data_IF_379395490984
#
_entry.id   IF_379395490984
#
_cell.length_a   1.000
_cell.length_b   1.000
_cell.length_c   1.000
_cell.angle_alpha   90.00
_cell.angle_beta   90.00
_cell.angle_gamma   90.00
#
_symmetry.space_group_name_H-M   'P 1'
#
loop_
_entity.id
_entity.type
_entity.pdbx_description
1 polymer ?
#
# COMPACT_ATOMS: atom_id res chain seq x y z
N UNK A 1 -33.18 37.82 38.53
CA UNK A 1 -32.04 36.79 38.98
C UNK A 1 -32.60 35.48 38.93
N UNK A 2 -32.55 35.14 37.87
CA UNK A 2 -32.31 33.60 37.03
C UNK A 2 -32.44 33.57 35.59
N UNK A 3 -31.08 34.09 35.33
CA UNK A 3 -30.91 33.99 33.36
C UNK A 3 -29.32 33.39 33.61
N UNK A 4 -28.86 32.43 34.24
CA UNK A 4 -27.59 32.16 33.88
C UNK A 4 -26.99 30.92 34.32
N UNK A 5 -27.77 30.25 33.33
CA UNK A 5 -27.46 28.36 32.89
C UNK A 5 -27.60 27.80 31.74
N UNK A 6 -28.04 28.80 30.84
CA UNK A 6 -28.11 28.70 29.45
C UNK A 6 -27.13 28.89 28.54
N UNK A 7 -26.39 29.91 28.80
CA UNK A 7 -24.97 30.66 28.06
C UNK A 7 -23.85 29.38 27.92
N UNK A 8 -23.79 28.72 29.22
CA UNK A 8 -22.63 27.49 29.27
C UNK A 8 -22.71 26.24 28.25
N UNK A 9 -23.65 26.05 27.56
CA UNK A 9 -23.96 25.01 26.76
C UNK A 9 -23.83 25.37 25.48
N UNK A 10 -23.77 26.64 25.03
CA UNK A 10 -23.64 26.97 23.13
C UNK A 10 -22.49 27.44 22.71
N UNK A 11 -20.99 27.26 23.90
CA UNK A 11 -19.67 27.11 23.66
C UNK A 11 -19.26 25.67 23.24
N UNK A 12 -19.72 25.11 23.42
CA UNK A 12 -19.15 23.06 23.08
C UNK A 12 -19.96 22.42 21.90
N UNK A 13 -20.06 23.47 20.54
CA UNK A 13 -20.43 22.96 19.58
C UNK A 13 -19.64 23.77 18.26
N UNK A 14 -19.07 24.84 18.85
CA UNK A 14 -18.02 25.38 17.61
C UNK A 14 -16.35 24.87 17.88
N UNK A 15 -15.55 24.66 17.02
CA UNK A 15 -14.12 24.37 16.74
C UNK A 15 -13.62 23.36 17.86
N UNK A 16 -14.34 22.06 17.23
CA UNK A 16 -13.20 20.49 17.49
C UNK A 16 -12.69 20.91 15.88
N UNK A 17 -12.46 21.49 14.95
CA UNK A 17 -11.91 21.38 14.02
C UNK A 17 -10.33 21.08 15.05
N UNK A 18 -10.15 19.84 15.02
CA UNK A 18 -8.79 19.43 15.54
C UNK A 18 -7.92 19.51 15.05
N UNK A 19 -7.14 20.97 14.86
CA UNK A 19 -5.86 21.48 14.46
C UNK A 19 -5.00 20.40 15.10
N UNK A 20 -4.55 19.18 14.29
CA UNK A 20 -3.35 18.48 14.27
C UNK A 20 -2.31 19.31 13.80
N UNK A 21 -1.70 20.72 14.19
CA UNK A 21 -0.47 21.00 13.55
C UNK A 21 0.58 20.54 14.23
N UNK A 22 1.36 19.68 13.51
CA UNK A 22 2.70 19.76 13.55
C UNK A 22 3.50 18.14 13.65
N UNK A 23 3.61 17.82 12.22
CA UNK A 23 4.28 17.54 11.65
C UNK A 23 3.65 17.04 9.86
N UNK A 24 4.58 17.46 8.97
CA UNK A 24 4.30 17.36 7.46
C UNK A 24 2.76 16.78 6.92
N UNK A 25 1.30 17.59 6.83
CA UNK A 25 0.16 17.24 6.74
C UNK A 25 0.57 15.29 5.98
N UNK A 26 0.43 14.74 6.33
CA UNK A 26 0.08 13.65 5.86
C UNK A 26 -1.04 12.97 6.09
N UNK A 27 -1.92 12.00 5.28
CA UNK A 27 -2.72 11.41 5.65
C UNK A 27 -3.09 9.48 4.83
N UNK A 28 -3.96 9.28 5.53
CA UNK A 28 -3.68 7.44 5.28
C UNK A 28 -5.32 7.39 4.45
N UNK A 29 -5.79 6.23 4.28
CA UNK A 29 -7.55 6.01 3.85
C UNK A 29 -8.39 6.05 4.78
N UNK A 30 -7.97 5.35 6.01
CA UNK A 30 -8.32 5.78 7.38
C UNK A 30 -9.64 6.87 7.72
N UNK A 31 -8.04 8.15 7.29
CA UNK A 31 -9.01 8.99 7.60
C UNK A 31 -9.34 10.20 6.57
N UNK A 32 -9.95 9.40 5.11
CA UNK A 32 -10.50 10.09 4.28
C UNK A 32 -11.74 10.11 4.78
N UNK A 33 -12.21 10.85 4.12
CA UNK A 33 -13.83 11.70 3.75
C UNK A 33 -14.72 11.18 2.60
N UNK A 34 -15.46 10.57 2.40
CA UNK A 34 -16.06 9.14 2.84
C UNK A 34 -14.77 8.51 2.93
N UNK A 35 -15.22 7.75 4.39
CA UNK A 35 -14.44 6.12 4.45
C UNK A 35 -14.40 5.10 3.23
N UNK A 36 -13.33 5.64 2.74
CA UNK A 36 -13.25 4.49 1.68
C UNK A 36 -12.66 3.11 2.11
N UNK A 37 -11.40 2.98 3.31
CA UNK A 37 -11.01 1.96 3.41
C UNK A 37 -11.00 1.58 5.23
N UNK A 38 -11.57 0.87 5.96
CA UNK A 38 -11.15 0.73 7.42
C UNK A 38 -9.74 0.71 7.58
N UNK A 39 -9.59 0.75 8.81
CA UNK A 39 -7.68 0.19 8.97
C UNK A 39 -7.54 0.85 10.46
N UNK A 40 -6.02 1.91 10.35
CA UNK A 40 -5.41 2.24 11.70
C UNK A 40 -4.26 2.84 10.82
N UNK A 41 -3.57 3.81 11.56
CA UNK A 41 -2.51 4.82 10.88
C UNK A 41 -1.26 4.82 12.56
N UNK A 42 -0.50 4.96 12.32
CA UNK A 42 0.60 5.33 13.15
C UNK A 42 1.51 6.25 12.83
N UNK A 43 2.48 6.31 13.51
CA UNK A 43 3.58 7.74 13.37
C UNK A 43 4.54 7.49 12.46
N UNK A 44 4.67 6.38 11.22
CA UNK A 44 5.35 5.70 10.02
C UNK A 44 4.17 5.01 9.22
N UNK A 45 3.46 4.35 9.51
CA UNK A 45 2.66 3.64 8.63
C UNK A 45 1.14 3.78 8.53
N UNK A 46 0.57 3.38 7.28
CA UNK A 46 -0.75 2.99 7.40
C UNK A 46 -1.51 1.79 7.25
N UNK A 47 -2.21 1.54 7.50
CA UNK A 47 -2.83 0.00 7.29
C UNK A 47 -3.92 0.13 7.16
N UNK A 48 -4.44 -0.52 6.22
CA UNK A 48 -5.87 -0.44 5.81
C UNK A 48 -6.38 -1.73 5.49
N UNK A 49 -7.23 -1.96 5.85
CA UNK A 49 -8.45 -2.77 6.15
C UNK A 49 -9.45 -3.19 4.67
N UNK A 50 -9.37 -4.03 3.76
CA UNK A 50 -9.83 -4.08 2.12
C UNK A 50 -10.99 -5.07 2.36
N UNK A 51 -12.02 -5.02 2.11
CA UNK A 51 -13.07 -6.52 1.99
C UNK A 51 -13.04 -7.46 1.06
N UNK A 52 -12.98 -8.83 1.85
CA UNK A 52 -12.83 -9.94 0.63
C UNK A 52 -13.34 -9.84 -0.78
N UNK A 53 -14.40 -9.02 -1.28
CA UNK A 53 -15.23 -8.87 -2.12
C UNK A 53 -14.31 -7.81 -3.11
N UNK A 54 -13.11 -7.41 -2.47
CA UNK A 54 -12.69 -6.42 -3.23
C UNK A 54 -11.28 -7.28 -4.01
N UNK A 55 -11.22 -8.63 -3.47
CA UNK A 55 -10.18 -9.18 -4.61
C UNK A 55 -10.28 -9.49 -5.92
N UNK A 56 -9.39 -8.84 -6.65
CA UNK A 56 -9.56 -9.16 -7.68
C UNK A 56 -8.98 -10.32 -8.51
N UNK A 57 -9.79 -10.74 -9.60
CA UNK A 57 -9.70 -12.04 -10.69
C UNK A 57 -8.75 -12.31 -10.76
N UNK A 58 -7.86 -13.43 -10.58
CA UNK A 58 -6.41 -13.79 -10.50
C UNK A 58 -6.02 -15.30 -10.79
N UNK A 59 -5.34 -15.09 -11.79
CA UNK A 59 -5.05 -17.01 -12.38
C UNK A 59 -4.40 -17.87 -11.67
N UNK A 60 -3.94 -17.64 -9.80
CA UNK A 60 -2.57 -18.63 -10.00
C UNK A 60 -2.94 -18.43 -7.70
N UNK A 61 -2.50 -18.26 -6.99
CA UNK A 61 -2.57 -17.90 -6.17
C UNK A 61 -3.06 -17.20 -5.66
N UNK A 62 -4.44 -17.37 -4.11
CA UNK A 62 -4.65 -16.19 -3.43
C UNK A 62 -4.42 -15.06 -2.98
N UNK A 63 -2.87 -14.89 -2.42
CA UNK A 63 -2.02 -14.42 -1.59
C UNK A 63 -1.62 -13.42 -2.99
N UNK A 64 -1.01 -13.85 -4.20
CA UNK A 64 -0.57 -13.38 -4.87
C UNK A 64 -1.16 -12.23 -5.63
N UNK A 65 -2.80 -12.44 -5.85
CA UNK A 65 -3.61 -11.51 -5.90
C UNK A 65 -3.95 -10.33 -4.95
N UNK A 66 -3.80 -11.27 -3.02
CA UNK A 66 -3.78 -10.07 -2.66
C UNK A 66 -2.66 -8.91 -2.33
N UNK A 67 -1.34 -9.50 -2.49
CA UNK A 67 -0.23 -8.69 -3.11
C UNK A 67 -0.62 -7.87 -4.02
N UNK A 68 -0.84 -8.05 -5.04
CA UNK A 68 -1.30 -7.24 -6.10
C UNK A 68 -2.27 -6.10 -6.53
N UNK A 69 -2.94 -6.51 -5.14
CA UNK A 69 -4.09 -5.62 -4.60
C UNK A 69 -3.35 -4.67 -3.71
N UNK A 70 -2.57 -4.91 -2.93
CA UNK A 70 -2.14 -4.03 -2.31
C UNK A 70 -1.48 -2.92 -2.89
N UNK A 71 -0.09 -3.22 -4.06
CA UNK A 71 1.12 -3.04 -4.34
C UNK A 71 0.08 -1.63 -5.67
N UNK A 72 -1.25 -1.87 -6.46
CA UNK A 72 -1.62 -1.19 -7.11
C UNK A 72 -2.44 0.18 -6.75
N UNK A 73 -3.36 -0.51 -5.38
CA UNK A 73 -4.41 0.14 -4.50
C UNK A 73 -3.71 1.56 -3.70
N UNK A 74 -2.59 1.00 -3.23
CA UNK A 74 -1.91 1.73 -2.57
C UNK A 74 -0.29 1.73 -2.83
N UNK A 75 0.04 2.96 -2.16
CA UNK A 75 1.46 3.64 -2.94
C UNK A 75 2.68 2.60 -2.10
N UNK A 76 3.47 2.22 -2.89
CA UNK A 76 4.43 1.17 -1.54
C UNK A 76 3.95 -0.04 -1.21
N UNK A 77 2.47 -0.05 -1.07
CA UNK A 77 1.60 -1.13 -0.77
C UNK A 77 2.18 -2.28 -0.60
N UNK A 78 2.03 -3.31 0.44
CA UNK A 78 2.35 -4.83 0.65
C UNK A 78 1.19 -5.38 1.50
N UNK A 79 0.76 -6.30 1.47
CA UNK A 79 0.27 -7.75 2.12
C UNK A 79 0.94 -7.57 3.50
N UNK A 80 -0.27 -7.14 4.53
CA UNK A 80 0.94 -7.25 5.90
C UNK A 80 0.74 -8.64 6.65
N UNK A 81 1.57 -8.46 6.89
CA UNK A 81 2.09 -9.67 8.12
C UNK A 81 2.33 -9.11 9.47
N UNK A 82 1.90 -10.23 10.42
CA UNK A 82 1.22 -9.76 11.79
C UNK A 82 2.37 -10.79 12.36
N UNK A 83 3.26 -10.07 13.11
CA UNK A 83 4.26 -10.43 14.26
C UNK A 83 3.20 -10.58 15.86
N UNK A 84 3.41 -11.95 16.29
CA UNK A 84 3.00 -11.55 17.84
C UNK A 84 3.56 -10.68 18.77
N UNK A 85 4.39 -9.89 18.41
CA UNK A 85 4.92 -9.42 19.10
C UNK A 85 3.95 -7.70 18.88
N UNK A 86 4.05 -7.44 17.80
CA UNK A 86 3.33 -6.34 16.95
C UNK A 86 2.19 -6.29 17.79
N UNK A 87 1.23 -7.26 17.82
CA UNK A 87 -0.17 -7.39 17.88
C UNK A 87 -1.01 -6.65 19.10
N UNK A 88 0.21 -6.88 20.10
CA UNK A 88 0.07 -5.80 21.49
C UNK A 88 -0.48 -4.84 21.55
N UNK A 89 0.03 -4.03 20.39
CA UNK A 89 0.39 -2.70 20.31
C UNK A 89 -0.75 -2.18 19.63
N UNK A 90 -1.87 -2.85 18.77
CA UNK A 90 -2.16 -2.49 17.78
C UNK A 90 -3.12 -1.19 17.67
N UNK A 91 -3.29 0.11 17.64
CA UNK A 91 -4.05 1.33 18.71
C UNK A 91 -5.48 1.20 17.94
N UNK A 92 -6.43 2.10 18.25
CA UNK A 92 -7.62 2.23 17.78
C UNK A 92 -7.71 2.08 16.40
N UNK A 93 -8.53 0.40 15.84
CA UNK A 93 -8.92 0.12 14.69
C UNK A 93 -10.56 0.63 14.23
N UNK A 94 -10.36 1.10 13.04
CA UNK A 94 -12.16 1.62 12.18
C UNK A 94 -12.17 0.32 10.98
N UNK A 95 -13.51 -0.15 11.93
CA UNK A 95 -13.84 -1.08 10.61
C UNK A 95 -15.20 -0.32 9.78
N UNK A 96 -15.62 -0.98 8.63
CA UNK A 96 -16.73 -0.47 7.71
C UNK A 96 -18.09 -0.93 8.52
N UNK A 97 -17.69 -2.32 8.60
CA UNK A 97 -19.29 -2.89 9.61
C UNK A 97 -19.06 -2.51 11.12
N UNK A 98 -20.20 -2.07 11.54
CA UNK A 98 -20.65 -1.12 12.78
C UNK A 98 -21.19 -2.47 13.71
N UNK A 99 -21.64 -3.73 12.95
CA UNK A 99 -22.46 -4.72 13.38
C UNK A 99 -21.93 -5.86 14.23
N UNK A 100 -20.93 -6.28 13.57
CA UNK A 100 -20.07 -7.16 13.85
C UNK A 100 -19.46 -7.19 15.33
N UNK A 101 -18.79 -7.92 16.09
CA UNK A 101 -17.65 -8.06 17.34
C UNK A 101 -16.38 -8.39 17.42
N UNK A 102 -16.11 -9.27 16.26
CA UNK A 102 -14.81 -9.58 15.51
C UNK A 102 -14.63 -10.06 14.20
N UNK A 103 -13.50 -9.79 13.62
CA UNK A 103 -13.15 -10.06 12.37
C UNK A 103 -11.85 -10.58 11.75
N UNK A 104 -12.15 -11.42 11.21
CA UNK A 104 -11.00 -12.51 10.67
C UNK A 104 -10.06 -11.67 9.47
N UNK A 105 -9.41 -11.05 9.64
CA UNK A 105 -7.96 -10.56 8.81
C UNK A 105 -6.99 -11.93 8.35
N UNK A 106 -6.84 -11.49 7.03
CA UNK A 106 -5.76 -12.58 6.83
C UNK A 106 -4.12 -11.97 7.17
N UNK A 107 -3.77 -12.98 7.32
CA UNK A 107 -2.29 -12.92 8.24
C UNK A 107 -1.14 -13.28 6.82
N UNK A 108 -0.79 -12.34 6.54
CA UNK A 108 0.09 -12.43 5.11
C UNK A 108 1.59 -13.35 5.01
N UNK A 109 1.14 -14.29 6.01
CA UNK A 109 2.35 -15.57 5.99
C UNK A 109 1.49 -16.79 5.95
N UNK A 110 2.42 -17.91 4.99
CA UNK A 110 2.05 -18.40 4.06
C UNK A 110 3.27 -19.82 4.75
N UNK A 111 2.11 -21.15 4.85
CA UNK A 111 2.98 -22.07 5.10
C UNK A 111 2.67 -23.17 3.51
N UNK A 112 4.26 -23.12 2.98
CA UNK A 112 4.34 -23.69 1.79
C UNK A 112 4.39 -25.11 1.80
N UNK A 113 5.13 -25.67 2.56
CA UNK A 113 6.52 -26.92 2.49
C UNK A 113 6.21 -27.70 3.58
N UNK A 114 6.10 -29.07 3.98
CA UNK A 114 6.66 -29.41 4.64
C UNK A 114 7.96 -30.29 4.39
N UNK A 115 9.44 -30.40 4.79
CA UNK A 115 10.28 -31.47 4.68
C UNK A 115 10.82 -31.73 5.81
N UNK A 116 10.23 -33.18 5.74
CA UNK A 116 11.00 -33.78 7.25
C UNK A 116 12.48 -34.34 6.66
N UNK A 117 13.27 -34.09 7.10
CA UNK A 117 14.70 -34.46 7.12
C UNK A 117 15.50 -35.29 8.80
N UNK A 118 16.31 -36.20 8.74
CA UNK A 118 16.72 -36.97 9.33
C UNK A 118 18.16 -36.28 10.00
N UNK A 119 17.94 -35.13 10.48
CA UNK A 119 19.28 -34.45 10.70
C UNK A 119 19.14 -34.93 12.35
N UNK A 120 20.24 -35.63 13.08
CA UNK A 120 20.44 -35.71 14.38
C UNK A 120 21.08 -34.33 14.90
N UNK A 121 20.75 -33.81 15.56
CA UNK A 121 20.97 -32.67 16.89
C UNK A 121 20.72 -33.41 18.13
N UNK A 122 21.73 -32.48 19.28
CA UNK A 122 21.50 -32.37 20.39
C UNK A 122 20.34 -31.81 20.91
N UNK A 123 19.17 -32.43 21.29
CA UNK A 123 17.77 -32.05 21.73
C UNK A 123 18.03 -31.07 23.32
N UNK A 124 16.93 -30.05 24.09
CA UNK A 124 16.93 -29.13 24.73
C UNK A 124 17.40 -29.99 26.29
N UNK A 125 17.76 -31.62 25.93
CA UNK A 125 17.88 -32.44 27.33
C UNK A 125 19.29 -33.31 26.98
N UNK A 126 20.20 -32.94 25.79
CA UNK A 126 21.24 -33.71 25.51
C UNK A 126 20.93 -34.98 24.80
N UNK A 127 19.30 -35.51 24.35
CA UNK A 127 19.28 -36.51 23.56
C UNK A 127 19.30 -36.27 21.95
N UNK A 128 19.78 -36.75 21.46
CA UNK A 128 19.13 -37.00 20.15
C UNK A 128 18.26 -36.97 19.63
N UNK A 129 17.59 -36.33 18.69
CA UNK A 129 16.22 -36.07 17.90
C UNK A 129 16.14 -36.18 16.58
N UNK A 130 15.21 -36.51 15.97
CA UNK A 130 14.51 -35.91 14.78
C UNK A 130 13.60 -35.07 14.15
N UNK A 131 13.83 -34.08 13.30
CA UNK A 131 13.61 -32.78 13.34
C UNK A 131 12.48 -32.70 11.93
N UNK A 132 11.41 -32.11 11.97
CA UNK A 132 10.59 -31.57 10.91
C UNK A 132 10.29 -30.48 11.09
N UNK A 133 10.83 -30.23 9.42
CA UNK A 133 11.04 -28.62 9.18
C UNK A 133 9.91 -28.12 8.26
N UNK A 134 9.43 -26.89 8.30
CA UNK A 134 8.33 -26.25 7.64
C UNK A 134 9.42 -24.98 6.88
N UNK A 135 8.71 -24.41 5.73
CA UNK A 135 8.91 -23.72 5.11
C UNK A 135 7.79 -22.67 4.77
N UNK A 136 8.46 -21.20 4.94
CA UNK A 136 7.27 -20.45 4.86
C UNK A 136 7.70 -19.33 3.92
N UNK A 137 6.47 -19.04 3.25
CA UNK A 137 6.82 -17.54 2.33
C UNK A 137 6.02 -16.30 3.19
N UNK A 138 7.12 -15.72 3.15
CA UNK A 138 6.25 -14.05 3.49
C UNK A 138 6.82 -13.18 2.74
N UNK A 139 5.12 -12.50 2.75
CA UNK A 139 5.00 -11.84 1.61
C UNK A 139 4.86 -10.47 2.38
N UNK A 140 6.05 -9.74 1.86
CA UNK A 140 6.42 -8.54 2.88
C UNK A 140 7.39 -7.63 1.73
N UNK A 141 6.87 -6.34 1.60
CA UNK A 141 7.05 -5.17 0.68
C UNK A 141 9.11 -4.83 1.15
N UNK A 142 9.37 -5.07 1.78
CA UNK A 142 10.77 -5.35 2.39
C UNK A 142 12.15 -6.69 2.40
N UNK A 143 11.84 -7.36 1.26
CA UNK A 143 12.75 -8.37 1.24
C UNK A 143 13.01 -9.53 2.86
N UNK A 144 11.68 -10.33 2.48
CA UNK A 144 11.58 -11.08 3.88
C UNK A 144 12.66 -11.95 3.42
N UNK A 145 13.78 -12.95 3.92
CA UNK A 145 14.22 -13.99 3.68
C UNK A 145 12.67 -15.24 3.93
N UNK A 146 13.12 -16.39 2.98
CA UNK A 146 12.45 -17.55 3.35
C UNK A 146 12.80 -17.48 4.13
N UNK A 147 11.44 -18.23 5.62
CA UNK A 147 11.86 -18.24 7.10
C UNK A 147 11.85 -19.98 6.81
N UNK A 148 12.77 -20.34 7.63
CA UNK A 148 12.66 -22.16 7.54
C UNK A 148 12.56 -22.19 8.84
N UNK A 149 11.60 -22.74 9.81
CA UNK A 149 11.87 -23.36 10.54
C UNK A 149 11.26 -24.86 10.82
N UNK A 150 12.23 -25.16 11.87
CA UNK A 150 12.06 -26.71 12.40
C UNK A 150 11.72 -26.86 13.76
N UNK A 151 10.66 -28.28 13.83
CA UNK A 151 10.24 -28.84 15.33
C UNK A 151 10.82 -29.77 15.17
N UNK A 152 10.45 -30.61 16.43
CA UNK A 152 11.29 -32.04 16.68
C UNK A 152 10.00 -32.76 17.40
N UNK A 153 10.19 -33.93 17.19
CA UNK A 153 9.07 -34.40 17.58
C UNK A 153 10.02 -36.88 17.96
N UNK A 154 9.54 -36.54 19.07
CA UNK A 154 9.93 -38.07 19.59
C UNK A 154 9.29 -39.35 18.82
N UNK A 155 9.82 -39.91 18.46
CA UNK A 155 8.95 -41.37 17.69
C UNK A 155 7.83 -42.13 19.04
N UNK A 156 6.86 -42.99 18.41
CA UNK A 156 5.70 -43.54 19.30
C UNK A 156 6.33 -44.76 19.94
N UNK A 157 7.53 -45.31 19.38
CA UNK A 157 7.96 -46.01 20.02
C UNK A 157 8.49 -46.23 21.97
N UNK A 158 8.44 -44.92 21.87
CA UNK A 158 9.06 -45.01 23.46
C UNK A 158 7.15 -44.37 23.95
N UNK A 159 6.00 -45.10 23.42
CA UNK A 159 4.87 -44.40 24.38
C UNK A 159 4.39 -45.68 25.48
N UNK A 160 5.87 -46.80 25.72
CA UNK A 160 5.71 -47.65 26.89
C UNK A 160 6.07 -46.92 28.04
N UNK A 161 7.19 -46.03 28.93
CA UNK A 161 7.62 -45.16 29.26
C UNK A 161 6.99 -44.44 29.77
N UNK A 162 5.80 -43.50 29.85
CA UNK A 162 5.26 -42.47 30.06
C UNK A 162 5.78 -41.37 29.78
N UNK A 163 5.14 -40.56 28.69
CA UNK A 163 4.84 -39.15 28.70
C UNK A 163 6.27 -38.54 28.25
N UNK A 164 6.30 -38.82 26.80
CA UNK A 164 6.95 -37.30 26.11
C UNK A 164 6.04 -36.94 24.70
N UNK A 165 5.68 -35.29 24.95
CA UNK A 165 5.21 -34.96 23.97
C UNK A 165 5.64 -33.52 24.20
N UNK A 166 6.85 -33.17 23.88
CA UNK A 166 7.20 -32.21 23.17
C UNK A 166 7.61 -31.32 21.89
N UNK A 167 6.38 -31.21 21.16
CA UNK A 167 6.28 -30.19 20.36
C UNK A 167 6.72 -28.44 20.15
N UNK A 168 8.12 -28.34 20.70
CA UNK A 168 8.70 -27.18 20.28
C UNK A 168 8.66 -26.53 19.09
N UNK A 169 7.32 -25.72 18.82
CA UNK A 169 7.87 -25.11 17.38
C UNK A 169 8.40 -23.77 17.72
N UNK A 170 9.64 -23.74 17.48
CA UNK A 170 10.66 -22.28 17.45
C UNK A 170 10.40 -21.07 16.19
N UNK A 171 9.44 -21.12 15.59
CA UNK A 171 8.78 -20.29 14.58
C UNK A 171 8.00 -19.52 15.57
N UNK A 172 8.27 -18.10 15.18
CA UNK A 172 7.98 -16.97 15.67
C UNK A 172 6.23 -16.73 15.30
N UNK A 173 6.13 -17.29 13.65
CA UNK A 173 4.60 -17.70 13.12
C UNK A 173 3.51 -18.50 13.75
N UNK A 174 4.51 -19.61 14.72
CA UNK A 174 3.52 -20.80 15.11
C UNK A 174 4.16 -20.76 17.06
N UNK A 175 4.25 -19.32 17.42
CA UNK A 175 5.03 -19.14 18.86
C UNK A 175 3.62 -19.14 19.42
N UNK A 176 2.37 -19.15 18.66
CA UNK A 176 1.28 -19.11 19.59
C UNK A 176 0.47 -20.26 19.78
N UNK A 177 0.70 -21.36 18.88
CA UNK A 177 -0.05 -22.63 18.82
C UNK A 177 0.92 -23.69 19.78
N UNK A 178 0.54 -22.86 21.21
CA UNK A 178 1.00 -24.07 22.64
C UNK A 178 0.08 -25.43 22.69
N UNK A 179 -1.31 -24.99 21.97
CA UNK A 179 -2.19 -26.17 22.27
C UNK A 179 -2.17 -27.36 21.85
N UNK A 180 -1.90 -28.66 22.43
CA UNK A 180 -1.47 -30.07 21.25
C UNK A 180 -2.87 -30.74 20.24
N UNK A 181 -3.88 -29.44 20.49
CA UNK A 181 -5.09 -29.76 19.09
C UNK A 181 -4.47 -28.91 17.56
N UNK A 182 -3.83 -27.96 18.07
CA UNK A 182 -3.65 -26.88 16.68
C UNK A 182 -1.96 -27.77 16.23
N UNK A 183 -1.48 -27.87 17.33
CA UNK A 183 -0.30 -28.49 16.84
C UNK A 183 -0.47 -30.09 16.48
N UNK A 184 -1.61 -31.01 16.54
CA UNK A 184 -2.18 -32.10 15.72
C UNK A 184 -2.82 -31.31 14.00
N UNK A 185 -3.52 -29.95 14.37
CA UNK A 185 -4.38 -28.96 12.99
C UNK A 185 -2.42 -29.36 11.72
N UNK A 186 -1.35 -28.72 12.37
CA UNK A 186 -0.52 -28.66 10.90
C UNK A 186 0.01 -30.30 10.70
N UNK A 187 -0.31 -31.62 11.19
CA UNK A 187 0.14 -32.62 10.30
C UNK A 187 -0.71 -33.06 9.65
N UNK A 188 -2.09 -32.13 9.35
CA UNK A 188 -3.05 -32.95 8.40
C UNK A 188 -3.71 -31.65 7.32
N UNK A 189 -3.34 -30.29 7.44
CA UNK A 189 -3.66 -29.28 6.89
C UNK A 189 -3.19 -29.65 5.43
N UNK A 190 -3.65 -29.34 4.28
CA UNK A 190 -3.29 -29.57 3.45
C UNK A 190 -2.57 -28.17 2.62
N UNK A 191 -1.57 -28.19 2.46
CA UNK A 191 -0.64 -27.08 1.79
C UNK A 191 -0.65 -26.47 0.48
N UNK A 192 -0.37 -25.18 0.52
CA UNK A 192 -0.28 -24.12 1.20
C UNK A 192 -1.13 -23.65 2.36
N UNK A 193 -1.33 -23.52 3.17
CA UNK A 193 -2.28 -23.06 4.37
C UNK A 193 -1.91 -21.64 4.87
N UNK A 194 -3.04 -21.17 5.12
CA UNK A 194 -3.43 -19.81 5.60
C UNK A 194 -3.79 -19.45 6.67
N UNK A 195 -3.46 -18.11 7.06
CA UNK A 195 -3.62 -17.92 9.15
C UNK A 195 -4.71 -16.51 8.99
N UNK A 196 -5.14 -16.36 9.92
CA UNK A 196 -6.29 -15.23 10.09
C UNK A 196 -5.92 -14.25 11.71
N UNK A 197 -5.30 -13.46 11.58
CA UNK A 197 -5.76 -12.47 12.83
C UNK A 197 -7.11 -12.28 13.19
N UNK A 198 -7.50 -12.34 14.46
CA UNK A 198 -9.04 -12.01 14.74
C UNK A 198 -8.81 -11.07 15.84
N UNK A 199 -9.55 -9.87 15.24
CA UNK A 199 -9.31 -8.49 15.89
C UNK A 199 -11.18 -8.36 16.50
N UNK A 200 -10.93 -8.07 17.61
CA UNK A 200 -12.03 -7.71 18.41
C UNK A 200 -12.81 -6.12 18.57
N UNK A 201 -13.97 -5.95 18.44
CA UNK A 201 -14.60 -4.52 18.47
C UNK A 201 -13.86 -4.06 19.62
N UNK A 202 -13.93 -4.92 20.58
CA UNK A 202 -14.12 -4.54 22.31
C UNK A 202 -12.51 -5.07 22.48
N UNK A 203 -11.94 -2.98 23.26
CA UNK A 203 -10.47 -3.11 23.29
C UNK A 203 -10.70 -4.45 25.18
N UNK A 204 -11.29 -4.65 25.51
CA UNK A 204 -10.66 -5.76 26.65
C UNK A 204 -10.43 -7.24 26.44
N UNK A 205 -10.46 -7.25 24.62
CA UNK A 205 -10.57 -8.60 24.35
C UNK A 205 -9.27 -8.18 23.55
N UNK A 206 -8.08 -9.32 23.88
CA UNK A 206 -6.92 -9.18 22.82
C UNK A 206 -6.72 -9.86 21.75
N UNK A 207 -6.24 -8.99 20.93
CA UNK A 207 -6.27 -9.69 19.40
C UNK A 207 -5.42 -11.23 19.25
N UNK A 208 -5.85 -11.82 18.84
CA UNK A 208 -5.40 -13.32 18.59
C UNK A 208 -5.04 -13.82 17.15
N UNK A 209 -3.94 -14.64 17.41
CA UNK A 209 -4.17 -15.57 15.92
C UNK A 209 -4.71 -17.01 16.04
N UNK A 210 -5.52 -17.59 15.27
CA UNK A 210 -6.00 -18.72 15.45
C UNK A 210 -6.20 -19.95 14.03
N UNK A 211 -6.40 -19.08 13.39
CA UNK A 211 -7.07 -19.33 11.91
C UNK A 211 -5.77 -20.46 11.16
N UNK A 212 -5.71 -21.93 10.98
CA UNK A 212 -5.03 -22.51 9.98
C UNK A 212 -5.87 -22.87 8.70
N UNK A 213 -5.98 -23.00 7.93
CA UNK A 213 -6.79 -23.45 6.54
C UNK A 213 -5.60 -23.28 5.11
N UNK A 214 -6.73 -24.43 4.40
CA UNK A 214 -6.25 -24.57 2.90
C UNK A 214 -6.41 -22.96 2.40
N UNK A 215 -5.23 -22.26 1.96
CA UNK A 215 -5.20 -21.13 0.94
C UNK A 215 -5.54 -20.59 -0.30
N UNK A 216 -6.85 -21.78 -0.31
CA UNK A 216 -7.89 -22.09 -1.75
C UNK A 216 -8.75 -21.46 -1.25
N UNK A 217 -9.34 -21.18 -0.12
CA UNK A 217 -10.55 -20.71 0.52
C UNK A 217 -10.60 -19.53 1.07
N UNK A 218 -11.45 -18.46 0.42
CA UNK A 218 -11.08 -16.95 0.80
C UNK A 218 -12.07 -16.83 2.28
N UNK A 219 -11.56 -17.78 3.48
CA UNK A 219 -12.06 -17.74 4.67
C UNK A 219 -11.52 -16.63 5.62
N UNK A 220 -11.71 -15.34 4.84
CA UNK A 220 -11.43 -13.92 6.09
C UNK A 220 -12.53 -13.01 5.52
N UNK A 221 -12.27 -12.31 6.19
CA UNK A 221 -13.36 -11.16 6.26
C UNK A 221 -12.73 -10.05 5.89
N UNK A 222 -11.36 -9.23 6.04
CA UNK A 222 -10.27 -8.81 5.29
C UNK A 222 -9.34 -9.39 5.22
N UNK A 223 -8.46 -8.35 4.21
CA UNK A 223 -7.14 -8.31 4.55
C UNK A 223 -6.37 -7.02 4.09
N UNK A 224 -5.47 -7.36 5.29
CA UNK A 224 -4.39 -5.97 5.66
C UNK A 224 -3.54 -5.47 4.52
N UNK A 225 -3.58 -4.23 4.30
CA UNK A 225 -2.68 -4.02 3.28
C UNK A 225 -1.52 -2.92 4.09
N UNK A 226 -0.26 -3.08 4.16
CA UNK A 226 0.42 -1.92 5.24
C UNK A 226 1.32 -1.21 3.55
N UNK A 227 0.93 0.23 4.22
CA UNK A 227 1.69 1.37 3.20
C UNK A 227 2.27 2.83 3.67
N UNK A 228 2.58 3.51 2.46
CA UNK A 228 3.29 4.91 3.27
C UNK A 228 2.31 5.91 3.45
N UNK A 229 2.53 6.94 4.35
CA UNK A 229 1.27 7.93 4.68
C UNK A 229 1.34 8.57 3.26
N UNK A 230 0.30 9.10 2.57
CA UNK A 230 0.36 10.39 1.60
C UNK A 230 0.64 11.72 2.00
N UNK A 231 1.56 12.11 1.45
CA UNK A 231 1.50 13.27 1.64
C UNK A 231 0.56 14.12 0.95
N UNK A 232 0.16 15.66 1.97
CA UNK A 232 -0.74 16.39 1.39
C UNK A 232 -0.09 17.68 0.13
N UNK A 233 -1.18 17.58 -0.30
CA UNK A 233 -0.80 18.84 -1.64
C UNK A 233 -0.17 19.83 -1.25
N UNK A 234 0.95 20.20 -2.08
CA UNK A 234 1.50 21.79 -1.53
C UNK A 234 1.68 22.59 -3.38
N UNK A 235 1.28 23.49 -3.08
CA UNK A 235 0.75 24.68 -4.32
C UNK A 235 2.18 25.81 -3.98
N UNK A 236 2.53 25.81 -4.77
CA UNK A 236 3.49 27.36 -4.66
C UNK A 236 2.13 28.36 -5.41
N UNK A 237 2.05 29.48 -4.65
CA UNK A 237 1.27 30.57 -5.11
C UNK A 237 1.70 32.13 -5.22
N UNK A 238 1.56 32.31 -6.44
CA UNK A 238 2.47 33.70 -7.21
C UNK A 238 1.48 34.64 -7.62
N UNK A 239 1.36 35.91 -6.70
CA UNK A 239 0.55 37.25 -7.44
C UNK A 239 1.00 37.07 -8.64
N UNK A 240 1.08 37.27 -9.90
CA UNK A 240 1.20 37.55 -11.09
C UNK A 240 0.55 37.26 -12.00
N UNK A 241 -0.48 38.45 -13.23
CA UNK A 241 -1.79 38.11 -14.41
C UNK A 241 -1.33 37.46 -15.04
N UNK A 242 -1.60 36.18 -14.93
CA UNK A 242 -1.65 35.13 -16.36
C UNK A 242 -3.10 34.81 -16.69
N UNK A 243 -2.95 34.01 -18.25
CA UNK A 243 -4.05 33.73 -18.96
C UNK A 243 -4.12 32.18 -18.35
N UNK A 244 -5.48 31.85 -17.77
CA UNK A 244 -5.93 30.22 -17.46
C UNK A 244 -6.72 30.13 -18.52
N UNK A 245 -5.67 28.95 -19.31
CA UNK A 245 -6.51 27.52 -19.75
C UNK A 245 -7.87 27.40 -19.94
N UNK A 246 -7.62 26.76 -18.41
CA UNK A 246 -8.43 26.11 -17.81
C UNK A 246 -10.54 27.19 -17.85
N UNK A 247 -10.22 28.79 -17.77
CA UNK A 247 -11.42 29.38 -16.97
C UNK A 247 -11.65 30.56 -18.49
N UNK A 248 -10.34 30.04 -19.84
CA UNK A 248 -10.13 30.83 -20.71
C UNK A 248 -10.71 32.50 -20.38
N UNK A 249 -9.61 32.82 -19.27
CA UNK A 249 -9.77 34.23 -18.64
C UNK A 249 -8.57 34.41 -17.92
N UNK A 250 -8.17 35.79 -17.67
CA UNK A 250 -7.01 36.45 -17.32
C UNK A 250 -7.25 36.15 -15.54
N UNK A 251 -6.29 35.98 -14.91
CA UNK A 251 -6.55 35.85 -13.20
C UNK A 251 -5.07 35.86 -12.84
N UNK A 252 -5.31 36.50 -11.37
CA UNK A 252 -4.08 37.19 -10.42
C UNK A 252 -3.22 36.31 -10.01
N UNK A 253 -3.86 35.23 -9.41
CA UNK A 253 -3.22 34.18 -8.56
C UNK A 253 -3.01 32.89 -9.78
N UNK A 254 -1.46 32.86 -9.92
CA UNK A 254 -0.83 31.28 -10.52
C UNK A 254 -0.47 30.46 -9.40
N UNK A 255 -1.21 28.89 -9.44
CA UNK A 255 -0.81 28.63 -8.48
C UNK A 255 0.08 27.27 -9.56
N UNK A 256 0.95 26.99 -8.82
CA UNK A 256 1.73 25.82 -9.52
C UNK A 256 2.22 24.44 -8.86
N UNK A 257 1.43 23.41 -9.03
CA UNK A 257 1.37 22.58 -8.40
C UNK A 257 3.17 21.79 -7.73
N UNK A 258 3.25 21.55 -6.62
CA UNK A 258 4.76 21.35 -6.20
C UNK A 258 4.63 19.62 -5.88
N UNK A 259 3.85 19.47 -5.47
CA UNK A 259 3.37 17.69 -4.90
C UNK A 259 1.82 17.57 -5.12
N UNK A 260 1.76 16.28 -6.13
CA UNK A 260 0.34 16.62 -6.84
C UNK A 260 -0.93 15.60 -5.96
N UNK A 261 -2.02 15.86 -5.75
CA UNK A 261 -2.74 15.06 -5.11
C UNK A 261 -3.06 13.69 -5.10
N UNK A 262 -2.52 13.23 -3.80
CA UNK A 262 -2.52 11.63 -4.05
C UNK A 262 -4.04 11.41 -3.74
N UNK A 263 -4.73 9.98 -4.03
CA UNK A 263 -5.85 9.56 -4.43
C UNK A 263 -6.22 9.58 -2.44
N UNK A 264 -5.77 9.09 -1.98
CA UNK A 264 -5.57 9.51 -0.19
C UNK A 264 -4.92 10.11 0.25
N UNK A 265 -4.53 11.27 -0.36
CA UNK A 265 -3.78 12.19 0.12
C UNK A 265 -4.88 13.91 0.54
N UNK A 266 -4.14 14.73 1.07
CA UNK A 266 -5.31 15.74 1.61
C UNK A 266 -5.30 16.36 0.18
N UNK A 267 -6.22 17.17 -0.33
CA UNK A 267 -6.88 17.72 -1.30
C UNK A 267 -5.78 19.52 -1.31
N UNK A 268 -5.69 19.42 -2.57
CA UNK A 268 -4.88 20.99 -2.46
C UNK A 268 -6.06 21.98 -2.18
N UNK A 269 -5.78 22.69 -1.58
CA UNK A 269 -6.36 24.10 -1.10
C UNK A 269 -7.12 24.66 -2.39
N UNK A 270 -8.49 25.51 -1.99
CA UNK A 270 -8.95 26.22 -3.09
C UNK A 270 -8.26 27.07 -3.38
N UNK A 271 -8.49 27.66 -5.20
CA UNK A 271 -8.02 28.27 -5.64
C UNK A 271 -8.69 29.69 -5.79
N UNK A 272 -8.08 30.58 -5.78
CA UNK A 272 -8.07 32.19 -5.69
C UNK A 272 -9.31 32.38 -7.21
N UNK A 273 -10.38 33.17 -7.20
CA UNK A 273 -10.99 33.19 -8.79
C UNK A 273 -10.94 34.82 -9.11
N UNK A 274 -9.68 35.07 -8.02
CA UNK A 274 -9.56 36.84 -8.69
C UNK A 274 -8.76 37.15 -10.19
N UNK A 275 -9.76 38.21 -11.11
CA UNK A 275 -9.38 38.22 -12.24
C UNK A 275 -8.57 39.25 -12.05
N UNK A 276 -8.09 39.53 -12.92
CA UNK A 276 -7.21 40.61 -13.84
C UNK A 276 -7.18 40.82 -15.02
N UNK A 277 -6.57 42.03 -15.65
CA UNK A 277 -6.69 42.37 -17.15
C UNK A 277 -5.46 42.01 -17.56
N UNK A 278 -5.74 40.85 -18.53
CA UNK A 278 -4.86 40.49 -19.60
C UNK A 278 -3.66 40.90 -19.73
N UNK A 279 -2.36 40.73 -19.77
CA UNK A 279 -1.25 41.32 -19.92
C UNK A 279 -1.22 41.42 -21.42
N UNK A 280 -1.67 40.63 -21.98
CA UNK A 280 -1.40 40.22 -23.66
C UNK A 280 -2.77 40.11 -24.57
N UNK A 281 -2.75 40.92 -25.62
CA UNK A 281 -3.97 40.89 -26.40
C UNK A 281 -4.13 40.04 -27.62
N UNK A 282 -3.11 39.93 -28.29
CA UNK A 282 -2.72 39.08 -29.89
C UNK A 282 -2.92 37.79 -30.10
N UNK A 283 -3.05 37.32 -30.93
CA UNK A 283 -3.20 35.77 -31.62
C UNK A 283 -2.09 35.14 -30.80
N UNK A 284 -2.45 34.00 -30.33
CA UNK A 284 -1.45 32.95 -29.68
C UNK A 284 -0.50 32.26 -30.82
N UNK A 285 0.65 31.69 -30.44
CA UNK A 285 1.40 30.84 -31.00
C UNK A 285 0.76 29.60 -31.00
N UNK A 286 1.44 28.29 -31.67
CA UNK A 286 0.95 26.95 -31.19
C UNK A 286 1.85 26.50 -29.85
N UNK A 287 0.99 25.85 -29.08
CA UNK A 287 1.28 25.37 -27.64
C UNK A 287 2.66 24.37 -28.11
N UNK A 288 4.08 24.50 -27.41
CA UNK A 288 5.20 23.57 -27.24
C UNK A 288 4.85 21.91 -26.62
N UNK A 289 5.44 21.46 -27.06
CA UNK A 289 4.65 19.52 -26.13
C UNK A 289 5.27 20.11 -24.98
N UNK A 290 4.68 18.70 -23.99
CA UNK A 290 4.90 18.45 -22.97
C UNK A 290 6.04 18.41 -22.49
N UNK A 291 6.25 18.69 -21.34
CA UNK A 291 7.61 18.83 -20.38
C UNK A 291 7.99 17.65 -20.15
N UNK A 292 6.83 16.36 -19.72
CA UNK A 292 6.67 14.77 -19.40
C UNK A 292 5.30 14.25 -19.63
N UNK A 293 5.42 13.02 -19.44
CA UNK A 293 4.43 11.96 -19.59
C UNK A 293 3.12 11.76 -18.25
N UNK A 294 4.15 12.22 -17.43
CA UNK A 294 3.25 11.59 -16.08
C UNK A 294 3.65 12.51 -14.94
N UNK A 295 3.68 12.29 -14.09
CA UNK A 295 3.40 14.04 -12.49
C UNK A 295 2.85 15.22 -13.37
N UNK A 296 3.54 16.29 -12.74
CA UNK A 296 3.21 17.82 -13.42
C UNK A 296 3.76 17.90 -14.49
N UNK A 297 3.21 18.05 -15.78
CA UNK A 297 3.50 18.30 -16.90
C UNK A 297 3.32 19.83 -16.97
N UNK A 298 4.00 20.53 -17.98
CA UNK A 298 3.97 21.78 -18.37
C UNK A 298 4.46 21.93 -19.65
N UNK A 299 3.48 22.91 -20.29
CA UNK A 299 3.53 23.34 -21.68
C UNK A 299 3.62 24.97 -22.22
N UNK A 300 4.30 25.56 -23.17
CA UNK A 300 4.02 26.51 -22.80
C UNK A 300 4.07 27.41 -24.52
N UNK A 301 3.61 28.53 -24.29
CA UNK A 301 3.13 29.26 -25.70
C UNK A 301 3.80 30.76 -25.46
N UNK A 302 3.54 31.47 -27.26
CA UNK A 302 3.93 32.92 -26.95
C UNK A 302 3.31 33.50 -27.19
N UNK A 303 2.81 34.76 -26.90
CA UNK A 303 1.43 35.56 -27.09
C UNK A 303 1.98 37.01 -26.89
N UNK A 304 1.46 37.61 -28.15
CA UNK A 304 1.86 39.60 -28.58
C UNK A 304 1.35 40.40 -27.50
N UNK A 305 1.77 40.91 -26.45
CA UNK A 305 1.17 42.26 -25.64
C UNK A 305 0.03 43.24 -26.44
N UNK A 306 0.10 43.50 -27.98
CA UNK A 306 -0.57 44.46 -28.71
C UNK A 306 -0.82 44.15 -30.37
N UNK A 307 -2.30 43.86 -30.40
CA UNK A 307 -2.34 43.61 -31.45
C UNK A 307 -1.75 44.41 -32.89
N UNK A 308 -1.16 43.92 -33.47
CA UNK A 308 -0.61 44.55 -34.58
C UNK A 308 1.26 44.88 -34.71
N UNK A 309 1.84 44.93 -33.51
CA UNK A 309 3.70 44.87 -33.38
C UNK A 309 3.78 43.23 -32.76
N UNK A 310 4.36 42.22 -33.35
CA UNK A 310 6.00 41.67 -33.21
C UNK A 310 5.43 40.45 -33.44
N UNK A 311 6.79 39.93 -34.37
CA UNK A 311 6.88 38.35 -34.50
C UNK A 311 7.69 38.83 -33.12
N UNK A 312 6.96 37.89 -32.35
CA UNK A 312 7.77 36.99 -30.93
C UNK A 312 9.16 36.78 -31.05
N UNK A 313 9.81 36.05 -32.25
CA UNK A 313 10.95 36.15 -32.74
C UNK A 313 12.04 37.07 -32.62
N UNK A 314 11.48 38.42 -33.23
CA UNK A 314 12.38 39.12 -33.09
C UNK A 314 12.54 40.93 -32.00
N UNK A 315 11.63 40.54 -31.52
CA UNK A 315 11.24 41.41 -30.44
C UNK A 315 10.58 40.52 -29.04
N UNK A 316 11.60 40.19 -28.20
CA UNK A 316 10.92 39.38 -26.88
C UNK A 316 10.37 39.77 -26.34
N UNK A 317 10.51 41.29 -25.73
CA UNK A 317 10.33 41.90 -25.03
C UNK A 317 8.44 42.53 -25.34
N UNK A 318 8.22 42.38 -26.09
CA UNK A 318 6.68 42.69 -27.01
C UNK A 318 6.08 41.61 -27.09
N UNK A 319 6.28 40.31 -26.25
CA UNK A 319 5.34 39.44 -26.11
C UNK A 319 5.24 38.79 -24.98
N UNK A 320 4.34 37.80 -24.40
CA UNK A 320 4.19 37.20 -23.01
C UNK A 320 4.08 35.29 -22.95
N UNK A 321 4.92 34.88 -22.00
CA UNK A 321 4.40 33.40 -22.40
C UNK A 321 3.58 33.16 -21.83
N UNK A 322 3.27 32.13 -21.93
CA UNK A 322 1.29 31.29 -21.89
C UNK A 322 1.44 30.44 -21.41
N UNK A 323 1.85 29.64 -20.06
CA UNK A 323 2.08 28.50 -19.63
C UNK A 323 0.58 27.60 -19.10
N UNK A 324 0.89 26.33 -19.37
CA UNK A 324 -0.37 25.60 -19.25
C UNK A 324 0.81 24.29 -18.26
N UNK A 325 -0.17 24.09 -17.06
CA UNK A 325 0.23 23.16 -16.33
C UNK A 325 -0.99 22.16 -16.02
N UNK A 326 -0.66 20.46 -16.11
CA UNK A 326 -1.72 19.26 -16.00
C UNK A 326 -0.97 18.60 -14.91
N UNK A 327 -1.81 17.82 -14.03
CA UNK A 327 -1.52 16.51 -13.18
C UNK A 327 -2.03 15.63 -13.93
N UNK A 328 -0.80 14.62 -14.28
CA UNK A 328 -0.94 13.38 -14.30
C UNK A 328 -1.25 12.64 -13.74
N UNK A 329 -0.63 11.11 -14.31
CA UNK A 329 -0.66 9.65 -13.68
C UNK A 329 0.44 9.73 -12.63
N UNK A 330 0.78 9.38 -11.23
CA UNK A 330 1.95 9.35 -10.70
C UNK A 330 2.49 8.12 -11.94
N UNK A 331 4.07 8.65 -11.89
CA UNK A 331 4.96 8.30 -12.75
C UNK A 331 5.36 6.98 -12.04
N UNK A 332 4.84 6.93 -10.65
CA UNK A 332 5.50 5.04 -9.82
C UNK A 332 4.48 4.58 -10.58
N UNK A 333 3.90 4.84 -11.71
CA UNK A 333 2.68 3.57 -11.51
C UNK A 333 3.34 3.43 -13.48
N UNK A 334 4.06 3.63 -13.50
CA UNK A 334 5.13 3.33 -15.06
C UNK A 334 6.06 2.71 -14.84
N UNK A 335 6.42 1.71 -15.65
CA UNK A 335 7.14 0.75 -15.63
C UNK A 335 8.66 1.53 -16.06
N UNK A 336 9.80 1.29 -14.95
CA UNK A 336 11.39 2.11 -15.32
C UNK A 336 11.36 2.19 -16.61
N UNK A 337 11.61 3.63 -16.99
CA UNK A 337 12.04 4.14 -19.06
C UNK A 337 10.99 3.68 -19.44
N UNK A 338 9.76 3.30 -18.98
CA UNK A 338 8.76 3.23 -20.70
C UNK A 338 7.97 4.00 -20.20
N UNK A 339 7.05 4.21 -21.67
CA UNK A 339 5.58 4.79 -21.22
C UNK A 339 4.35 3.71 -20.79
N UNK A 340 4.77 2.82 -20.09
CA UNK A 340 3.73 1.39 -19.79
C UNK A 340 3.21 1.54 -18.44
N UNK A 341 2.00 2.03 -18.55
CA UNK A 341 0.99 2.33 -17.46
C UNK A 341 1.04 0.91 -16.67
N UNK A 342 1.49 0.24 -15.75
CA UNK A 342 1.63 -0.94 -14.61
C UNK A 342 -0.22 -0.80 -14.03
N UNK A 343 -0.44 0.35 -13.88
CA UNK A 343 -1.76 0.13 -13.02
C UNK A 343 -2.83 -0.80 -13.81
N UNK A 344 -2.88 0.20 -15.14
CA UNK A 344 -4.02 -0.65 -16.55
C UNK A 344 -3.25 -1.90 -17.25
N UNK A 345 -2.06 -1.98 -17.11
CA UNK A 345 -1.35 -3.30 -17.99
C UNK A 345 -1.03 -4.21 -16.74
N UNK A 346 -1.17 -5.68 -17.46
CA UNK A 346 -1.00 -6.89 -16.47
C UNK A 346 0.36 -7.43 -16.80
N UNK A 347 1.02 -8.29 -16.12
CA UNK A 347 1.98 -8.96 -16.08
C UNK A 347 1.73 -10.02 -17.16
N UNK A 348 2.01 -10.70 -17.73
CA UNK A 348 2.10 -12.18 -18.35
C UNK A 348 2.57 -13.55 -17.74
N UNK A 349 4.14 -13.19 -17.61
CA UNK A 349 4.13 -14.71 -16.66
C UNK A 349 5.10 -13.91 -15.48
N UNK A 350 3.94 -13.17 -14.35
CA UNK A 350 4.74 -12.75 -13.32
C UNK A 350 3.64 -12.02 -12.60
N UNK A 351 3.95 -11.51 -11.32
CA UNK A 351 3.08 -10.52 -10.28
C UNK A 351 3.55 -9.14 -10.95
N UNK A 352 2.63 -8.31 -10.04
CA UNK A 352 3.00 -7.27 -10.00
C UNK A 352 3.33 -6.86 -8.52
N UNK A 353 4.84 -6.57 -8.34
CA UNK A 353 5.31 -5.86 -7.30
C UNK A 353 5.73 -4.31 -7.32
N UNK A 354 6.31 -4.07 -6.41
CA UNK A 354 7.34 -2.33 -6.26
C UNK A 354 9.06 -2.75 -6.10
N UNK A 355 9.43 -2.36 -7.04
CA UNK A 355 11.04 -1.61 -6.87
C UNK A 355 11.03 -0.92 -5.42
N UNK A 356 12.56 -0.87 -5.11
CA UNK A 356 12.92 -0.28 -3.86
C UNK A 356 12.86 1.36 -4.00
N UNK A 357 12.26 1.78 -4.76
CA UNK A 357 11.63 3.53 -5.27
C UNK A 357 10.30 3.65 -5.36
N UNK A 358 9.92 2.17 -4.49
CA UNK A 358 8.03 2.20 -4.92
C UNK A 358 7.28 2.63 -6.09
N UNK A 359 8.64 2.29 -7.42
CA UNK A 359 7.73 2.07 -8.75
C UNK A 359 7.27 0.83 -8.74
N UNK A 360 5.90 0.47 -9.52
CA UNK A 360 5.27 -0.88 -9.75
C UNK A 360 6.36 -1.14 -10.49
N UNK A 361 6.21 -2.71 -10.87
CA UNK A 361 7.21 -3.32 -11.31
C UNK A 361 6.52 -4.86 -11.72
N UNK A 362 7.09 -6.16 -12.94
CA UNK A 362 6.40 -6.97 -13.02
C UNK A 362 7.55 -7.71 -12.26
N UNK A 363 7.14 -8.36 -11.43
CA UNK A 363 8.51 -9.57 -11.22
C UNK A 363 7.84 -10.91 -10.97
N UNK A 364 8.96 -11.14 -12.40
CA UNK A 364 8.78 -12.17 -13.47
C UNK A 364 9.17 -13.64 -12.78
N UNK A 365 8.31 -14.69 -13.08
CA UNK A 365 8.55 -15.96 -12.87
C UNK A 365 9.63 -16.34 -12.81
N UNK A 366 10.22 -17.44 -13.03
CA UNK A 366 11.67 -18.12 -13.01
C UNK A 366 11.90 -18.52 -14.26
N UNK A 367 12.57 -17.97 -15.08
CA UNK A 367 12.84 -18.50 -16.45
C UNK A 367 12.65 -17.57 -17.47
N UNK A 368 11.50 -16.29 -16.70
CA UNK A 368 11.44 -15.23 -17.69
C UNK A 368 11.43 -13.76 -17.44
N UNK A 369 11.98 -12.99 -18.22
CA UNK A 369 12.36 -11.64 -18.62
C UNK A 369 11.50 -10.26 -19.39
N UNK A 370 11.83 -9.46 -19.40
CA UNK A 370 11.44 -8.49 -19.76
C UNK A 370 10.47 -7.63 -18.89
N UNK A 371 10.03 -6.10 -19.60
CA UNK A 371 9.05 -5.47 -18.40
C UNK A 371 7.91 -5.54 -18.05
N UNK A 372 7.38 -7.06 -18.63
CA UNK A 372 6.13 -7.49 -18.85
C UNK A 372 6.33 -9.52 -18.41
N UNK A 373 7.63 -9.20 -17.90
CA UNK A 373 7.71 -10.75 -18.48
C UNK A 373 7.07 -11.71 -19.60
N UNK A 374 7.49 -11.05 -20.55
CA UNK A 374 6.23 -11.13 -21.84
C UNK A 374 8.25 -12.45 -22.97
N UNK A 375 9.20 -11.91 -22.18
CA UNK A 375 10.32 -12.48 -22.66
C UNK A 375 10.42 -14.36 -21.80
N UNK A 376 10.56 -15.25 -22.82
CA UNK A 376 10.42 -16.50 -22.17
C UNK A 376 12.22 -17.22 -22.39
N UNK A 377 12.58 -18.55 -21.41
CA UNK A 377 14.13 -18.85 -21.25
C UNK A 377 14.81 -18.52 -22.72
N UNK A 378 16.14 -17.98 -22.72
CA UNK A 378 17.33 -18.26 -23.58
C UNK A 378 17.96 -19.32 -22.59
N UNK A 379 18.26 -20.52 -23.04
CA UNK A 379 18.78 -21.48 -22.49
C UNK A 379 20.34 -20.68 -22.79
N UNK A 380 21.08 -21.01 -21.54
CA UNK A 380 22.12 -20.96 -21.62
C UNK A 380 22.90 -22.43 -21.33
N UNK A 381 23.54 -22.81 -22.44
CA UNK A 381 24.26 -23.91 -22.37
C UNK A 381 25.52 -23.52 -21.62
N UNK A 382 25.21 -24.19 -20.77
CA UNK A 382 26.93 -24.48 -19.79
C UNK A 382 27.62 -25.61 -20.37
N UNK A 383 28.06 -24.98 -21.25
CA UNK A 383 29.16 -26.07 -22.19
C UNK A 383 29.83 -27.19 -21.01
N UNK A 384 30.04 -28.65 -20.68
CA UNK A 384 29.74 -29.17 -20.00
C UNK A 384 31.75 -29.34 -19.86
#
# INVERSE_FOLDING_TARGET
MRSSKLLLHLIACCCVVSTRMANGQVSCPVDSTPLEFGGYSDKHKCVSFVPKDRIPKCGRLLHECLEQFCATEFSGGHLMNWDPNDIADIPQVIFYDKFRNFYDILNGKILLNRVAFVDRRRGQRGAWTNFDCMNFQTFCGLGCPPVEHCSWYTNPLHYHFGGWYDYLFISDFLKDMRMQKEQKRLSWVKLPACRNLILYRDRKETPKIYGLYECQEANFDYFACQHKKYPACSMKKEKNCHYSPEHNECRLWKYTIIVPPSKYGIPCEKQSEEKCECPCSGEPQEWQPWSATCGVMTRSRVRPKNPGRADCKQLPEACCTEEETKVGEDCKNYAYNTGINLRTTGCVNGTKGVDANDHLECVCDPGFTGVLCDIGKVYVKLDS
#
